data_IF_860910099417
#
_entry.id   IF_860910099417
#
_cell.length_a   1.000
_cell.length_b   1.000
_cell.length_c   1.000
_cell.angle_alpha   90.00
_cell.angle_beta   90.00
_cell.angle_gamma   90.00
#
_symmetry.space_group_name_H-M   'P 1'
#
loop_
_entity.id
_entity.type
_entity.pdbx_description
1 polymer ?
#
# COMPACT_ATOMS: atom_id res chain seq x y z
N UNK A 1 12.48 3.79 16.39
CA UNK A 1 13.18 2.39 15.51
C UNK A 1 14.62 1.84 15.71
N UNK A 2 15.70 3.15 15.21
CA UNK A 2 17.20 2.59 15.22
C UNK A 2 17.59 2.48 16.30
N UNK A 3 17.17 3.24 17.73
CA UNK A 3 17.41 3.00 19.07
C UNK A 3 17.12 1.54 20.07
N UNK A 4 16.19 1.12 19.13
CA UNK A 4 15.87 -0.60 19.80
C UNK A 4 16.37 -1.43 18.72
N UNK A 5 17.28 -2.06 19.73
CA UNK A 5 18.32 -3.46 18.76
C UNK A 5 17.96 -4.28 17.76
N UNK A 6 16.42 -4.47 18.04
CA UNK A 6 15.89 -5.64 17.12
C UNK A 6 14.58 -4.67 16.10
N UNK A 7 14.55 -3.62 16.22
CA UNK A 7 14.73 -3.01 15.23
C UNK A 7 15.67 -2.05 14.06
N UNK A 8 17.04 -2.03 14.82
CA UNK A 8 17.96 -2.08 14.27
C UNK A 8 18.90 -3.03 13.41
N UNK A 9 18.52 -4.50 14.20
CA UNK A 9 18.54 -5.15 13.43
C UNK A 9 18.10 -5.82 11.94
N UNK A 10 16.77 -5.69 12.15
CA UNK A 10 15.85 -5.28 10.78
C UNK A 10 15.79 -4.61 9.88
N UNK A 11 17.22 -3.42 10.17
CA UNK A 11 16.72 -1.83 9.41
C UNK A 11 15.62 -1.70 9.24
N UNK A 12 14.51 -1.45 10.47
CA UNK A 12 13.35 -0.86 10.22
C UNK A 12 13.99 0.44 10.32
N UNK A 13 13.67 1.30 9.02
CA UNK A 13 13.50 3.00 9.08
C UNK A 13 12.47 3.16 8.25
N UNK A 14 12.12 3.98 8.15
CA UNK A 14 10.80 5.36 7.36
C UNK A 14 11.97 5.56 6.20
N UNK A 15 12.01 5.28 4.92
CA UNK A 15 12.36 6.99 3.78
C UNK A 15 11.87 8.01 4.38
N UNK A 16 12.34 8.74 4.80
CA UNK A 16 11.34 10.61 4.66
C UNK A 16 12.11 10.84 3.12
N UNK A 17 11.49 12.60 3.59
CA UNK A 17 11.43 13.48 2.39
C UNK A 17 11.78 14.89 3.05
N UNK A 18 12.02 15.90 2.17
CA UNK A 18 12.07 17.15 2.82
C UNK A 18 11.40 17.52 1.94
N UNK A 19 10.19 18.68 3.18
CA UNK A 19 9.02 19.88 2.41
C UNK A 19 9.47 20.85 3.49
N UNK A 20 9.67 21.85 2.79
CA UNK A 20 9.72 23.17 3.04
C UNK A 20 8.56 24.46 2.66
N UNK A 21 8.10 24.56 3.36
CA UNK A 21 6.84 25.39 3.65
C UNK A 21 7.14 26.95 3.15
N UNK A 22 6.87 27.49 2.25
CA UNK A 22 7.38 28.98 2.24
C UNK A 22 6.29 29.87 2.30
N UNK A 23 4.85 29.66 2.60
CA UNK A 23 4.09 29.90 2.68
C UNK A 23 2.88 29.31 2.97
N UNK A 24 1.31 30.10 2.85
CA UNK A 24 -0.01 29.38 3.29
C UNK A 24 -0.19 28.80 1.58
N UNK A 25 0.26 28.93 0.67
CA UNK A 25 -0.23 28.63 -1.07
C UNK A 25 0.96 27.93 -1.77
N UNK A 26 2.04 27.82 -0.96
CA UNK A 26 3.28 27.45 -1.66
C UNK A 26 4.37 26.66 -0.95
N UNK A 27 5.36 25.64 -1.15
CA UNK A 27 6.34 25.19 -0.69
C UNK A 27 7.09 24.74 -1.41
N UNK A 28 8.09 23.85 -1.11
CA UNK A 28 9.30 22.89 -1.89
C UNK A 28 8.83 21.77 -1.18
N UNK A 29 8.52 20.82 -2.39
CA UNK A 29 8.51 19.06 -1.71
C UNK A 29 10.48 18.35 -2.82
N UNK A 30 10.64 17.78 -1.68
CA UNK A 30 11.44 17.00 -2.18
C UNK A 30 11.09 15.89 -2.98
N UNK A 31 11.70 15.76 -4.04
CA UNK A 31 11.11 14.67 -5.10
C UNK A 31 11.58 13.30 -4.49
N UNK A 32 11.36 12.78 -4.34
CA UNK A 32 11.60 10.86 -3.73
C UNK A 32 12.10 10.46 -5.04
N UNK A 33 13.30 9.97 -5.49
CA UNK A 33 13.95 9.69 -6.49
C UNK A 33 13.52 8.10 -7.01
N UNK A 34 13.63 7.22 -7.98
CA UNK A 34 13.47 5.66 -8.19
C UNK A 34 12.42 5.03 -7.55
N UNK A 35 11.05 5.91 -7.37
CA UNK A 35 10.27 5.74 -7.43
C UNK A 35 9.10 5.39 -8.19
N UNK A 36 7.62 4.84 -8.39
CA UNK A 36 7.11 4.91 -8.75
C UNK A 36 5.71 5.01 -8.46
N UNK A 37 4.28 5.18 -8.08
CA UNK A 37 3.19 4.57 -8.18
C UNK A 37 2.60 3.42 -7.80
N UNK A 38 2.06 3.15 -6.67
CA UNK A 38 1.53 1.65 -6.75
C UNK A 38 0.39 1.72 -7.37
N UNK A 39 -0.45 2.09 -8.06
CA UNK A 39 -1.16 2.21 -9.52
C UNK A 39 -0.50 1.42 -10.37
N UNK A 40 0.84 2.53 -11.13
CA UNK A 40 1.56 2.08 -12.18
C UNK A 40 2.31 0.80 -11.95
N UNK A 41 2.61 0.30 -10.94
CA UNK A 41 3.21 -0.80 -10.83
C UNK A 41 2.78 -1.69 -10.92
N UNK A 42 1.33 -2.24 -10.22
CA UNK A 42 0.05 -2.86 -10.08
C UNK A 42 0.01 -3.13 -11.55
N UNK A 43 -0.44 -2.03 -12.63
CA UNK A 43 -0.76 -2.05 -13.76
C UNK A 43 0.47 -2.97 -14.75
N UNK A 44 1.77 -2.44 -14.32
CA UNK A 44 2.72 -2.96 -15.20
C UNK A 44 2.87 -4.69 -14.83
N UNK A 45 2.54 -5.08 -13.55
CA UNK A 45 2.30 -6.91 -13.17
C UNK A 45 1.24 -7.19 -13.98
N UNK A 46 0.00 -6.43 -14.22
CA UNK A 46 -0.74 -7.17 -15.48
C UNK A 46 -0.46 -7.21 -16.65
N UNK A 47 0.35 -5.84 -17.33
CA UNK A 47 0.78 -6.25 -18.99
C UNK A 47 1.88 -7.21 -18.99
N UNK A 48 2.80 -7.31 -17.64
CA UNK A 48 4.10 -8.34 -18.11
C UNK A 48 3.54 -9.69 -18.30
N UNK A 49 2.31 -10.17 -17.67
CA UNK A 49 1.76 -11.20 -17.30
C UNK A 49 0.07 -11.23 -18.09
N UNK A 50 -0.60 -10.50 -19.44
CA UNK A 50 -1.63 -10.48 -19.47
C UNK A 50 -2.18 -11.88 -20.20
N UNK A 51 -1.59 -12.96 -20.14
CA UNK A 51 -2.02 -14.14 -20.94
C UNK A 51 -2.69 -14.76 -19.94
N UNK A 52 -2.06 -14.71 -18.86
CA UNK A 52 -2.76 -15.17 -17.17
C UNK A 52 -3.81 -14.35 -16.29
N UNK A 53 -3.17 -13.34 -16.05
CA UNK A 53 -4.24 -11.99 -15.83
C UNK A 53 -4.40 -10.86 -16.35
N UNK A 54 -6.27 -10.80 -16.64
CA UNK A 54 -7.05 -10.09 -17.22
C UNK A 54 -6.22 -8.83 -17.05
N UNK A 55 -5.58 -7.73 -18.17
CA UNK A 55 -5.52 -6.29 -18.20
C UNK A 55 -7.16 -5.94 -18.38
N UNK A 56 -7.71 -4.78 -17.00
CA UNK A 56 -8.82 -4.64 -17.00
C UNK A 56 -8.75 -3.12 -17.48
N UNK A 57 -9.72 -2.33 -17.77
CA UNK A 57 -9.57 -0.53 -18.25
C UNK A 57 -9.99 -0.42 -17.02
N UNK A 58 -10.32 1.31 -16.68
CA UNK A 58 -10.42 1.74 -15.54
C UNK A 58 -11.75 1.72 -15.89
N UNK A 59 -12.63 2.17 -17.01
CA UNK A 59 -13.68 1.66 -16.65
C UNK A 59 -14.77 0.76 -16.60
N UNK A 60 -14.08 -0.55 -16.70
CA UNK A 60 -14.43 -1.86 -16.54
C UNK A 60 -14.81 -2.08 -15.34
N UNK A 61 -13.63 -1.71 -14.44
CA UNK A 61 -13.65 -1.66 -12.84
C UNK A 61 -14.69 -0.53 -11.81
N UNK A 62 -14.41 0.79 -12.08
CA UNK A 62 -14.91 1.86 -12.05
C UNK A 62 -16.51 2.18 -11.99
N UNK A 63 -16.87 2.09 -13.10
CA UNK A 63 -18.28 2.21 -13.00
C UNK A 63 -19.00 1.25 -12.84
N UNK A 64 -18.85 -0.17 -12.62
CA UNK A 64 -19.86 -1.12 -11.77
C UNK A 64 -19.67 -0.41 -10.17
N UNK A 65 -18.18 -0.35 -9.78
CA UNK A 65 -18.71 0.15 -8.63
C UNK A 65 -19.08 1.00 -7.81
N UNK A 66 -19.00 2.52 -8.84
CA UNK A 66 -19.92 3.35 -8.63
C UNK A 66 -21.51 2.81 -8.65
N UNK A 67 -21.93 2.57 -9.57
CA UNK A 67 -23.26 1.40 -9.64
C UNK A 67 -23.69 0.96 -8.19
N UNK A 68 -22.85 -0.07 -8.18
CA UNK A 68 -22.79 -0.68 -6.52
C UNK A 68 -22.79 0.44 -5.59
N UNK A 69 -21.68 1.55 -5.48
CA UNK A 69 -22.62 2.60 -4.32
C UNK A 69 -23.31 3.09 -4.26
N UNK A 70 -24.11 3.26 -5.70
CA UNK A 70 -25.03 4.47 -5.39
C UNK A 70 -26.30 3.70 -5.11
N UNK A 71 -26.55 2.49 -5.63
CA UNK A 71 -27.76 1.10 -5.32
C UNK A 71 -27.71 0.73 -3.67
N UNK A 72 -26.78 0.72 -3.53
CA UNK A 72 -26.25 -0.23 -1.91
C UNK A 72 -25.92 0.72 -1.22
N UNK A 73 -25.59 2.08 -0.88
CA UNK A 73 -25.25 2.73 -0.26
C UNK A 73 -25.40 2.49 1.36
N UNK A 74 -26.91 2.32 1.58
CA UNK A 74 -27.51 1.97 2.92
C UNK A 74 -26.66 -0.20 3.10
N UNK A 75 -26.43 -0.47 2.92
CA UNK A 75 -26.22 -1.78 2.75
C UNK A 75 -24.93 -2.43 2.69
N UNK A 76 -24.05 -2.41 3.85
CA UNK A 76 -23.01 -2.78 3.42
C UNK A 76 -22.79 -4.08 3.11
N UNK A 77 -23.69 -4.74 3.54
CA UNK A 77 -23.74 -6.50 3.24
C UNK A 77 -24.10 -6.82 1.61
N UNK A 78 -25.02 -6.14 1.07
CA UNK A 78 -25.03 -6.05 -0.39
C UNK A 78 -24.55 -5.69 -1.16
N UNK A 79 -23.35 -4.91 -0.59
CA UNK A 79 -21.90 -4.04 -1.44
C UNK A 79 -20.69 -4.94 -1.43
N UNK A 80 -20.72 -5.29 -0.47
CA UNK A 80 -19.98 -6.43 -0.17
C UNK A 80 -20.13 -7.98 -1.12
N UNK A 81 -21.29 -8.63 -1.45
CA UNK A 81 -21.54 -9.42 -2.30
C UNK A 81 -21.93 -9.21 -3.53
N UNK A 82 -22.10 -7.69 -3.90
CA UNK A 82 -22.20 -7.61 -5.67
C UNK A 82 -20.34 -7.18 -5.89
N UNK A 83 -19.80 -6.79 -4.80
CA UNK A 83 -17.89 -6.51 -5.15
C UNK A 83 -17.72 -7.80 -5.31
N UNK A 84 -17.92 -8.97 -4.30
CA UNK A 84 -17.62 -10.28 -4.61
C UNK A 84 -17.80 -10.37 -5.94
N UNK A 85 -18.72 -10.66 -6.74
CA UNK A 85 -19.84 -10.93 -7.82
C UNK A 85 -18.76 -10.20 -8.90
N UNK A 86 -19.09 -9.19 -8.70
CA UNK A 86 -17.72 -8.50 -9.71
C UNK A 86 -16.05 -8.60 -9.82
N UNK A 87 -15.61 -9.04 -8.67
CA UNK A 87 -14.38 -9.45 -8.89
C UNK A 87 -14.17 -11.12 -9.26
N UNK A 88 -15.08 -11.54 -9.14
CA UNK A 88 -15.23 -13.27 -9.86
C UNK A 88 -15.88 -12.90 -11.47
N UNK A 89 -16.39 -11.89 -11.17
CA UNK A 89 -16.81 -11.89 -13.26
C UNK A 89 -15.71 -11.25 -14.01
N UNK A 90 -14.88 -10.40 -13.72
CA UNK A 90 -13.61 -10.24 -14.14
C UNK A 90 -12.34 -11.12 -13.71
N UNK A 91 -12.75 -12.42 -13.52
CA UNK A 91 -11.58 -12.89 -13.20
C UNK A 91 -10.24 -12.52 -12.42
N UNK A 92 -10.56 -11.12 -11.79
CA UNK A 92 -9.39 -10.36 -11.23
C UNK A 92 -8.87 -11.59 -9.80
N UNK A 93 -7.56 -11.53 -10.35
CA UNK A 93 -6.69 -12.18 -8.99
C UNK A 93 -5.84 -11.30 -8.69
N UNK A 94 -4.78 -11.24 -7.87
CA UNK A 94 -3.69 -9.80 -7.38
C UNK A 94 -2.24 -10.56 -8.24
N UNK A 95 -1.79 -9.45 -8.18
CA UNK A 95 -0.28 -10.33 -9.07
C UNK A 95 0.27 -9.58 -9.17
N UNK A 96 0.57 -8.89 -7.56
CA UNK A 96 1.63 -7.55 -7.67
C UNK A 96 3.25 -8.30 -7.66
N UNK A 97 3.27 -10.11 -6.80
CA UNK A 97 4.41 -10.44 -6.58
C UNK A 97 5.17 -10.23 -7.95
N UNK A 98 4.68 -10.43 -9.10
CA UNK A 98 5.06 -10.62 -10.86
C UNK A 98 5.72 -9.36 -10.65
N UNK A 99 5.34 -8.36 -10.12
CA UNK A 99 6.24 -6.79 -10.74
C UNK A 99 7.90 -7.25 -10.32
N UNK A 100 7.93 -7.82 -8.75
CA UNK A 100 9.10 -7.97 -8.21
C UNK A 100 9.93 -8.80 -8.72
N UNK A 101 9.28 -10.12 -9.64
CA UNK A 101 10.15 -11.11 -9.93
C UNK A 101 10.63 -10.27 -11.42
N UNK A 102 9.93 -9.58 -12.34
CA UNK A 102 10.51 -9.06 -13.45
C UNK A 102 11.45 -7.58 -13.22
N UNK A 103 10.97 -6.69 -11.73
CA UNK A 103 12.53 -5.91 -11.75
C UNK A 103 13.20 -6.26 -11.01
N UNK A 104 13.73 -7.76 -10.07
CA UNK A 104 14.37 -7.94 -9.58
C UNK A 104 14.36 -9.27 -10.20
N UNK A 105 15.58 -9.45 -11.31
CA UNK A 105 15.67 -10.70 -11.62
C UNK A 105 16.85 -12.04 -11.17
N UNK A 106 17.38 -10.89 -10.12
CA UNK A 106 18.53 -11.99 -9.40
C UNK A 106 17.56 -12.31 -8.14
N UNK A 107 18.09 -13.31 -8.22
CA UNK A 107 17.42 -14.01 -6.37
C UNK A 107 17.67 -13.48 -5.28
N UNK A 108 18.98 -12.91 -5.10
CA UNK A 108 19.35 -12.46 -4.04
C UNK A 108 18.70 -11.07 -3.60
N UNK A 109 18.78 -10.00 -5.22
CA UNK A 109 18.16 -8.61 -5.20
C UNK A 109 16.58 -9.07 -4.93
N UNK A 110 16.29 -9.01 -5.57
CA UNK A 110 14.52 -10.16 -5.38
C UNK A 110 14.24 -10.54 -3.72
N UNK A 111 14.94 -11.20 -3.29
CA UNK A 111 14.96 -12.01 -2.22
C UNK A 111 14.99 -10.46 -0.74
N UNK A 112 15.90 -9.55 -1.04
CA UNK A 112 16.36 -8.57 -0.47
C UNK A 112 15.10 -7.00 -0.92
N UNK A 113 14.58 -6.45 -2.19
CA UNK A 113 13.62 -6.31 -2.46
C UNK A 113 12.28 -6.25 -1.83
N UNK A 114 11.37 -7.52 -1.51
CA UNK A 114 10.17 -7.79 -1.29
C UNK A 114 10.78 -7.88 0.26
N UNK A 115 11.73 -8.11 0.85
CA UNK A 115 12.31 -8.28 2.26
C UNK A 115 12.00 -6.61 3.02
N UNK A 116 12.84 -5.67 1.92
CA UNK A 116 12.19 -3.94 2.28
C UNK A 116 10.91 -3.80 2.30
N UNK A 117 10.04 -4.22 1.05
CA UNK A 117 8.70 -3.90 0.79
C UNK A 117 8.00 -4.74 1.74
N UNK A 118 8.19 -5.43 2.71
CA UNK A 118 7.30 -6.01 3.90
C UNK A 118 7.68 -5.28 4.76
N UNK A 119 8.99 -5.23 5.11
CA UNK A 119 9.27 -4.26 6.51
C UNK A 119 8.91 -2.78 6.42
N UNK A 120 9.03 -1.91 5.37
CA UNK A 120 8.52 -0.88 5.11
C UNK A 120 7.33 -0.80 5.16
N UNK A 121 6.20 -1.59 4.58
CA UNK A 121 4.95 -1.55 4.61
C UNK A 121 4.31 -2.01 5.89
N UNK A 122 4.84 -2.61 6.75
CA UNK A 122 4.33 -3.25 8.16
C UNK A 122 4.53 -2.08 8.85
N UNK A 123 5.90 -1.27 8.82
CA UNK A 123 6.24 0.07 9.94
C UNK A 123 5.02 1.17 9.43
N UNK A 124 4.86 1.63 7.95
CA UNK A 124 3.84 2.46 7.65
C UNK A 124 2.46 2.26 8.24
N UNK A 125 2.08 0.70 8.25
CA UNK A 125 0.92 0.62 8.44
C UNK A 125 0.79 0.54 9.98
N UNK A 126 1.90 0.46 11.01
CA UNK A 126 1.71 0.93 11.99
C UNK A 126 1.46 2.15 12.47
N UNK A 127 2.64 2.80 12.06
CA UNK A 127 2.37 4.20 12.38
C UNK A 127 1.40 4.80 11.19
N UNK A 128 0.82 4.52 10.39
CA UNK A 128 -0.61 5.14 9.84
C UNK A 128 -1.82 5.13 11.15
N UNK A 129 -1.66 3.60 11.37
CA UNK A 129 -3.13 3.50 12.50
C UNK A 129 -2.48 4.00 13.74
N UNK A 130 -1.49 4.69 14.12
CA UNK A 130 -1.25 5.11 15.65
C UNK A 130 -1.67 6.49 15.42
N UNK A 131 -1.11 7.03 13.90
CA UNK A 131 -1.44 8.40 13.82
C UNK A 131 -2.98 9.14 12.89
N UNK A 132 -3.67 8.12 12.82
CA UNK A 132 -4.92 8.02 11.80
C UNK A 132 -4.74 8.51 10.45
N UNK A 133 -3.87 8.21 9.58
CA UNK A 133 -3.57 8.98 8.32
C UNK A 133 -4.51 8.12 7.37
N UNK A 134 -4.92 8.74 7.15
CA UNK A 134 -5.86 8.30 5.88
C UNK A 134 -5.73 8.76 4.58
N UNK A 135 -6.45 8.87 3.45
CA UNK A 135 -6.17 9.25 2.03
C UNK A 135 -5.28 8.06 1.36
N UNK A 136 -5.17 6.82 1.97
CA UNK A 136 -3.74 6.42 1.28
C UNK A 136 -4.57 5.52 -0.44
N UNK A 137 -4.96 6.50 -1.27
CA UNK A 137 -5.02 5.67 -2.49
C UNK A 137 -4.08 5.26 -3.09
N UNK A 138 -3.96 4.56 -4.10
CA UNK A 138 -2.66 4.33 -5.20
C UNK A 138 -1.69 4.65 -5.78
N UNK A 139 -1.62 6.39 -5.62
CA UNK A 139 -0.71 7.42 -6.27
C UNK A 139 -0.12 8.37 -4.73
N UNK A 140 -0.63 7.84 -3.69
CA UNK A 140 0.43 8.59 -2.57
C UNK A 140 1.28 7.16 -2.06
N UNK A 141 1.02 5.87 -2.41
CA UNK A 141 2.00 5.49 -2.02
C UNK A 141 3.02 4.75 -2.72
N UNK A 142 4.17 5.01 -2.64
CA UNK A 142 4.91 4.82 -3.78
C UNK A 142 6.10 3.72 -3.52
N UNK A 143 6.57 2.92 -4.22
CA UNK A 143 7.47 2.23 -4.00
C UNK A 143 8.91 2.43 -5.23
N UNK A 144 10.10 1.98 -4.21
CA UNK A 144 11.73 2.36 -4.95
C UNK A 144 11.60 1.05 -5.57
N UNK A 145 12.14 1.31 -7.41
CA UNK A 145 11.96 0.23 -7.73
C UNK A 145 13.76 -0.46 -7.66
N UNK A 146 14.07 0.48 -7.46
CA UNK A 146 15.48 -0.44 -7.33
C UNK A 146 15.76 -0.85 -5.72
N UNK A 147 15.01 -1.11 -5.51
CA UNK A 147 15.00 -1.56 -3.76
C UNK A 147 13.79 -2.02 -3.19
N UNK A 148 12.74 -2.29 -3.73
CA UNK A 148 11.34 -2.46 -3.25
C UNK A 148 10.88 -1.79 -2.24
N UNK A 149 11.45 -0.55 -1.28
CA UNK A 149 11.07 0.08 -0.37
C UNK A 149 9.30 0.82 -0.28
N UNK A 150 8.61 0.80 -0.08
CA UNK A 150 7.57 2.02 0.26
C UNK A 150 7.41 2.78 0.78
N UNK A 151 7.48 3.81 0.31
CA UNK A 151 7.32 5.41 0.95
C UNK A 151 5.60 5.70 0.63
N UNK A 152 5.37 6.40 1.65
CA UNK A 152 4.34 7.01 1.37
C UNK A 152 4.25 8.77 1.65
N UNK A 153 3.40 9.19 0.60
CA UNK A 153 3.51 10.73 0.00
C UNK A 153 2.21 11.61 1.02
N UNK A 154 1.97 12.35 0.19
CA UNK A 154 1.19 13.71 1.24
C UNK A 154 0.51 13.35 2.32
N UNK A 155 0.58 13.75 3.38
CA UNK A 155 -0.13 13.83 4.62
C UNK A 155 -1.31 14.45 5.24
N UNK A 156 -2.29 14.95 4.01
CA UNK A 156 -3.03 16.37 4.57
C UNK A 156 -4.41 15.59 5.37
N UNK A 157 -4.43 14.47 5.21
CA UNK A 157 -5.29 13.31 6.18
C UNK A 157 -4.86 12.77 7.36
N UNK A 158 -4.69 13.66 8.34
CA UNK A 158 -4.14 12.94 9.43
C UNK A 158 -5.54 13.36 10.66
N UNK A 159 -5.11 12.22 11.66
CA UNK A 159 -5.88 12.16 13.02
C UNK A 159 -6.96 12.24 12.52
N UNK A 160 -7.79 10.73 12.09
CA UNK A 160 -8.77 10.32 11.53
C UNK A 160 -9.68 11.22 10.54
N UNK A 161 -9.18 11.90 10.06
CA UNK A 161 -9.81 12.54 9.09
C UNK A 161 -10.66 12.49 8.26
N UNK A 162 -9.84 11.23 7.91
CA UNK A 162 -10.76 10.01 6.84
C UNK A 162 -11.62 9.66 7.17
N UNK A 163 -12.37 9.56 8.83
CA UNK A 163 -13.80 8.70 9.10
C UNK A 163 -14.59 10.36 8.52
N UNK A 164 -14.10 11.40 8.59
CA UNK A 164 -15.02 12.36 8.28
C UNK A 164 -15.75 12.85 7.02
N UNK A 165 -14.95 12.19 5.85
CA UNK A 165 -15.22 12.04 4.60
C UNK A 165 -16.53 11.83 4.26
N UNK A 166 -17.22 12.19 3.14
CA UNK A 166 -18.56 12.04 2.06
C UNK A 166 -18.78 10.58 2.11
N UNK A 167 -17.84 9.71 2.27
CA UNK A 167 -17.63 8.65 2.24
C UNK A 167 -16.63 7.98 3.35
N UNK A 168 -16.81 7.43 4.54
CA UNK A 168 -15.71 7.54 5.63
C UNK A 168 -14.93 6.47 5.13
N UNK A 169 -13.48 6.60 4.96
CA UNK A 169 -12.43 5.36 5.15
C UNK A 169 -12.46 4.65 6.80
N UNK A 170 -12.97 3.45 6.66
CA UNK A 170 -13.43 3.01 8.14
C UNK A 170 -12.36 1.72 8.20
N UNK A 171 -11.36 1.88 7.36
CA UNK A 171 -10.18 0.70 7.08
C UNK A 171 -8.98 1.76 8.23
N UNK A 172 -8.39 0.58 9.12
CA UNK A 172 -7.36 1.59 9.71
C UNK A 172 -5.99 1.83 8.95
N UNK A 173 -5.57 1.28 7.91
CA UNK A 173 -4.44 1.07 6.86
C UNK A 173 -5.08 0.57 5.90
N UNK A 174 -4.22 0.80 4.48
CA UNK A 174 -4.32 -0.04 3.42
C UNK A 174 -3.11 -1.58 3.46
N UNK A 175 -4.60 -2.26 3.63
CA UNK A 175 -3.87 -3.85 3.69
C UNK A 175 -5.02 -4.61 2.26
N UNK A 176 -4.27 -4.57 1.09
CA UNK A 176 -5.36 -4.94 0.00
C UNK A 176 -4.77 -6.25 -0.60
N UNK A 177 -5.18 -7.11 -1.38
CA UNK A 177 -4.70 -8.58 -1.67
C UNK A 177 -3.47 -8.52 -1.79
N UNK A 178 -3.60 -8.07 -3.48
CA UNK A 178 -2.16 -7.33 -4.15
C UNK A 178 -0.95 -6.88 -3.13
N UNK A 179 -0.94 -5.75 -1.91
CA UNK A 179 0.16 -6.26 -0.74
C UNK A 179 0.68 -7.32 -0.45
N UNK A 180 -0.74 -8.15 -0.07
CA UNK A 180 -0.49 -9.42 0.63
C UNK A 180 0.20 -10.69 -0.70
N UNK A 181 -0.04 -10.56 -1.50
CA UNK A 181 0.59 -10.92 -2.51
C UNK A 181 1.88 -10.68 -3.00
N UNK A 182 2.27 -9.39 -2.85
CA UNK A 182 3.52 -9.39 -3.11
C UNK A 182 4.41 -9.71 -1.93
N UNK A 183 3.70 -9.90 -0.79
CA UNK A 183 4.88 -10.59 0.71
C UNK A 183 5.16 -11.96 0.63
N UNK A 184 4.36 -12.34 -1.04
CA UNK A 184 5.03 -13.92 -1.10
C UNK A 184 3.75 -15.09 0.16
N UNK A 185 4.30 -16.18 -0.20
CA UNK A 185 3.63 -17.40 0.53
C UNK A 185 3.16 -17.26 1.69
N UNK A 186 4.16 -16.88 2.94
CA UNK A 186 3.43 -16.12 4.19
C UNK A 186 2.60 -15.16 4.32
N UNK A 187 2.18 -14.29 3.02
CA UNK A 187 1.21 -13.45 3.35
C UNK A 187 1.96 -12.43 4.53
N UNK A 188 1.08 -12.29 5.25
CA UNK A 188 0.25 -11.35 6.41
C UNK A 188 1.28 -11.96 7.67
N UNK A 189 1.31 -13.25 7.93
CA UNK A 189 1.41 -14.21 8.84
C UNK A 189 3.33 -14.61 9.08
N UNK A 190 3.74 -13.69 8.18
CA UNK A 190 5.20 -13.72 8.49
C UNK A 190 6.29 -12.59 8.96
N UNK A 191 7.29 -12.48 7.90
CA UNK A 191 8.01 -11.00 8.68
C UNK A 191 7.17 -9.49 8.59
N UNK A 192 5.80 -9.50 8.54
CA UNK A 192 4.76 -8.34 8.46
C UNK A 192 4.42 -8.40 9.66
N UNK A 193 3.75 -9.57 10.17
CA UNK A 193 2.98 -9.56 11.36
C UNK A 193 4.46 -9.21 12.16
N UNK A 194 5.43 -9.79 12.31
CA UNK A 194 6.08 -9.79 13.43
C UNK A 194 6.68 -8.15 13.53
N UNK A 195 6.96 -7.84 12.64
CA UNK A 195 7.32 -6.08 12.01
C UNK A 195 6.88 -5.14 12.37
N UNK A 196 5.36 -5.70 12.49
CA UNK A 196 4.63 -4.61 12.89
C UNK A 196 4.36 -4.64 14.14
N UNK A 197 4.22 -6.02 14.95
CA UNK A 197 4.27 -6.02 16.02
C UNK A 197 5.50 -5.34 17.12
N UNK A 198 6.53 -5.64 16.77
CA UNK A 198 7.76 -4.63 17.31
C UNK A 198 7.66 -3.41 16.86
N UNK A 199 7.14 -3.08 16.03
CA UNK A 199 7.00 -1.34 15.44
C UNK A 199 5.86 -0.89 16.22
N UNK A 200 4.51 -1.68 17.26
CA UNK A 200 3.92 -1.26 17.85
C UNK A 200 4.04 -1.07 19.07
N UNK A 201 5.00 -2.16 19.52
CA UNK A 201 5.52 -1.83 20.72
C UNK A 201 6.87 -0.71 21.12
N UNK A 202 7.75 -1.12 20.12
CA UNK A 202 8.55 0.58 20.11
C UNK A 202 7.65 1.62 20.38
N UNK A 203 6.52 2.08 19.36
CA UNK A 203 5.72 2.89 19.46
C UNK A 203 4.97 3.39 20.54
N UNK A 204 4.63 2.40 21.22
CA UNK A 204 4.11 2.23 22.87
C UNK A 204 4.68 2.62 23.87
N UNK A 205 5.95 2.44 23.85
CA UNK A 205 7.17 2.47 25.06
C UNK A 205 7.60 4.06 24.91
N UNK A 206 7.56 4.70 23.70
CA UNK A 206 7.77 6.09 23.88
C UNK A 206 6.74 7.37 23.44
#
# INVERSE_FOLDING_TARGET
MTEDPEGHKRNLRLRTYAVVCLNEECGILEWVNNTDCLRALIHKAHLYWQDVFPVLSYKEIADPIVEIQTKSDDDLTRMMVAYSALLKKNEYKPCFHRWFLEQFPDPTAWQEARANFVHSAAVWSAVGHVIGLGDRHTENILIDVTNGEMVHVDFDCLFDKGLGLARPEIVPFRLTPNLVDAMGVTGVEGAYRRTLEVTLSVLREN
#
